data_IF_510313313892
#
_entry.id   IF_510313313892
#
_cell.length_a   1.000
_cell.length_b   1.000
_cell.length_c   1.000
_cell.angle_alpha   90.00
_cell.angle_beta   90.00
_cell.angle_gamma   90.00
#
_symmetry.space_group_name_H-M   'P 1'
#
loop_
_entity.id
_entity.type
_entity.pdbx_description
1 polymer ?
#
# COMPACT_ATOMS: atom_id res chain seq x y z
N UNK A 1 15.77 3.18 -10.28
CA UNK A 1 14.39 2.05 -10.13
C UNK A 1 14.06 2.37 -8.63
N UNK A 2 14.65 1.29 -8.06
CA UNK A 2 14.61 1.18 -6.81
C UNK A 2 14.50 2.74 -6.15
N UNK A 3 14.86 3.86 -6.11
CA UNK A 3 14.55 4.89 -5.64
C UNK A 3 13.38 5.63 -5.49
N UNK A 4 12.99 5.40 -6.91
CA UNK A 4 11.76 5.96 -7.73
C UNK A 4 10.95 5.18 -7.22
N UNK A 5 11.03 4.00 -7.37
CA UNK A 5 9.51 3.32 -6.65
C UNK A 5 9.28 2.77 -5.14
N UNK A 6 10.69 3.05 -4.43
CA UNK A 6 10.43 3.89 -2.92
C UNK A 6 9.54 5.16 -2.39
N UNK A 7 10.15 6.00 -2.98
CA UNK A 7 9.64 7.38 -3.41
C UNK A 7 8.39 7.47 -3.64
N UNK A 8 7.48 6.32 -4.91
CA UNK A 8 6.45 6.18 -4.91
C UNK A 8 5.30 5.40 -3.85
N UNK A 9 6.33 4.53 -3.33
CA UNK A 9 5.68 4.11 -1.84
C UNK A 9 5.16 4.82 -0.75
N UNK A 10 6.42 5.06 -0.22
CA UNK A 10 6.12 6.56 0.73
C UNK A 10 5.21 7.69 0.21
N UNK A 11 5.18 8.28 -0.78
CA UNK A 11 4.59 9.10 -1.56
C UNK A 11 2.62 8.55 -1.38
N UNK A 12 2.43 7.85 -1.63
CA UNK A 12 1.39 7.04 -1.41
C UNK A 12 1.12 6.66 -0.05
N UNK A 13 1.73 5.77 0.59
CA UNK A 13 1.59 5.49 2.36
C UNK A 13 0.84 6.92 2.85
N UNK A 14 2.19 8.40 2.56
CA UNK A 14 1.80 9.22 3.07
C UNK A 14 0.47 9.87 3.05
N UNK A 15 -0.10 10.19 1.72
CA UNK A 15 -1.05 10.41 1.00
C UNK A 15 -2.41 9.90 1.72
N UNK A 16 -2.60 8.61 1.75
CA UNK A 16 -3.58 7.86 2.12
C UNK A 16 -3.25 7.93 3.64
N UNK A 17 -2.58 8.07 4.18
CA UNK A 17 -2.26 8.16 5.95
C UNK A 17 -2.99 9.66 6.34
N UNK A 18 -3.00 10.53 5.43
CA UNK A 18 -3.33 11.85 5.53
C UNK A 18 -4.77 12.41 5.70
N UNK A 19 -5.52 11.24 4.78
CA UNK A 19 -6.60 11.81 3.86
C UNK A 19 -7.40 10.75 4.98
N UNK A 20 -8.82 11.45 5.01
CA UNK A 20 -10.14 11.49 6.01
C UNK A 20 -10.56 9.70 6.53
N UNK A 21 -10.44 9.14 5.38
CA UNK A 21 -10.54 7.67 4.93
C UNK A 21 -8.84 6.42 4.65
N UNK A 22 -8.12 6.38 5.79
CA UNK A 22 -7.06 5.82 5.82
C UNK A 22 -6.90 4.39 5.18
N UNK A 23 -7.32 4.68 3.96
CA UNK A 23 -7.33 2.86 3.62
C UNK A 23 -6.66 2.69 2.28
N UNK A 24 -6.00 1.69 2.20
CA UNK A 24 -5.00 1.12 1.26
C UNK A 24 -5.80 0.43 0.26
N UNK A 25 -6.34 0.67 -0.60
CA UNK A 25 -6.69 -0.09 -1.66
C UNK A 25 -6.19 -0.79 -2.91
N UNK A 26 -6.47 -1.91 -3.32
CA UNK A 26 -5.77 -2.65 -4.54
C UNK A 26 -5.37 -1.77 -5.55
N UNK A 27 -6.12 -0.20 -5.40
CA UNK A 27 -5.49 0.55 -7.07
C UNK A 27 -4.45 1.36 -6.29
N UNK A 28 -4.16 1.61 -4.71
CA UNK A 28 -2.80 2.46 -4.42
C UNK A 28 -2.01 1.49 -4.23
N UNK A 29 -2.10 0.29 -4.26
CA UNK A 29 -1.17 -0.89 -4.18
C UNK A 29 -0.69 -1.00 -5.99
N UNK A 30 -1.17 -0.90 -6.62
CA UNK A 30 -1.23 -0.91 -8.14
C UNK A 30 0.08 0.36 -8.66
N UNK A 31 -0.23 1.51 -8.08
CA UNK A 31 0.31 3.02 -8.29
C UNK A 31 1.42 3.08 -7.52
N UNK A 32 1.40 2.06 -6.78
CA UNK A 32 3.30 2.02 -5.86
C UNK A 32 4.31 1.46 -6.70
N UNK A 33 2.99 0.34 -7.63
CA UNK A 33 4.32 -0.43 -8.54
C UNK A 33 4.16 -1.60 -7.76
N UNK A 34 3.43 -2.25 -6.89
CA UNK A 34 3.52 -3.31 -6.75
C UNK A 34 2.13 -4.23 -6.64
N UNK A 35 2.68 -5.69 -6.69
CA UNK A 35 1.18 -6.53 -6.42
C UNK A 35 0.22 -6.77 -5.64
N UNK A 36 -0.60 -6.22 -5.30
CA UNK A 36 -2.14 -6.32 -4.29
C UNK A 36 -2.22 -7.69 -3.38
N UNK A 37 -1.79 -8.42 -4.33
CA UNK A 37 -1.90 -10.10 -3.65
C UNK A 37 -0.38 -11.08 -3.01
N UNK A 38 0.59 -10.52 -3.90
CA UNK A 38 2.10 -11.36 -3.45
C UNK A 38 2.72 -10.23 -3.10
N UNK A 39 2.90 -8.68 -2.87
CA UNK A 39 3.14 -7.82 -1.82
C UNK A 39 2.65 -7.77 -0.74
N UNK A 40 1.41 -8.18 -0.69
CA UNK A 40 1.07 -8.50 1.22
C UNK A 40 1.65 -8.35 1.96
N UNK A 41 2.34 -9.29 2.13
CA UNK A 41 3.13 -9.39 3.02
C UNK A 41 4.16 -8.30 3.16
N UNK A 42 5.45 -7.95 2.42
CA UNK A 42 5.66 -6.98 2.23
C UNK A 42 5.12 -5.44 3.28
N UNK A 43 4.20 -5.18 2.50
CA UNK A 43 3.06 -4.20 2.35
C UNK A 43 2.66 -4.22 4.25
N UNK A 44 2.71 -5.63 4.62
CA UNK A 44 2.11 -5.69 6.27
C UNK A 44 3.42 -4.97 7.11
N UNK A 45 4.74 -5.81 6.85
CA UNK A 45 5.47 -5.65 7.26
C UNK A 45 5.90 -3.75 7.42
N UNK A 46 5.85 -3.42 5.77
CA UNK A 46 6.28 -1.92 6.38
C UNK A 46 5.39 -0.91 6.79
N UNK A 47 4.29 -0.99 7.16
CA UNK A 47 2.97 -0.58 7.77
C UNK A 47 3.72 -0.68 9.40
N UNK A 48 3.89 -1.84 9.82
CA UNK A 48 4.46 -2.21 11.23
C UNK A 48 5.83 -1.13 11.30
N UNK A 49 6.76 -1.73 10.98
CA UNK A 49 7.80 -1.02 11.00
C UNK A 49 8.17 0.71 10.75
N UNK A 50 6.89 1.08 9.94
CA UNK A 50 7.18 2.47 9.90
C UNK A 50 5.87 3.62 10.74
N UNK A 51 5.38 2.56 11.70
CA UNK A 51 3.71 3.03 12.35
C UNK A 51 2.99 3.30 11.83
N UNK A 52 2.42 3.12 10.24
CA UNK A 52 1.62 3.72 9.86
C UNK A 52 0.56 2.85 9.92
N UNK A 53 -0.92 3.86 10.12
CA UNK A 53 -2.08 3.38 10.89
C UNK A 53 -3.53 3.36 9.49
N UNK A 54 -3.30 2.52 8.72
CA UNK A 54 -3.90 2.43 7.36
C UNK A 54 -4.41 1.15 7.52
N UNK A 55 -5.84 1.44 6.74
CA UNK A 55 -6.45 -0.38 7.05
C UNK A 55 -5.88 -1.05 5.44
N UNK A 56 -5.79 -1.52 5.47
CA UNK A 56 -5.28 -2.47 4.42
C UNK A 56 -6.79 -3.29 3.65
N UNK A 57 -6.90 -2.54 2.74
CA UNK A 57 -8.36 -3.47 1.69
C UNK A 57 -8.06 -3.38 1.03
N UNK A 58 -7.61 -4.80 0.03
CA UNK A 58 -7.06 -5.75 -0.56
C UNK A 58 -8.17 -6.50 -0.98
N UNK A 59 -9.32 -6.42 -1.04
CA UNK A 59 -10.59 -7.16 -1.40
C UNK A 59 -10.45 -7.06 -2.96
N UNK A 60 -9.84 -8.14 -3.76
CA UNK A 60 -10.52 -8.92 -4.84
C UNK A 60 -10.59 -10.18 -4.88
N UNK A 61 -11.83 -10.34 -4.44
CA UNK A 61 -13.08 -12.05 -4.51
C UNK A 61 -13.05 -12.43 -6.36
N UNK A 62 -12.89 -11.26 -7.07
CA UNK A 62 -12.92 -11.77 -8.78
C UNK A 62 -11.84 -12.42 -9.07
N UNK A 63 -11.39 -13.84 -9.10
CA UNK A 63 -11.08 -14.95 -9.76
C UNK A 63 -10.05 -15.88 -8.71
N UNK A 64 -10.16 -17.27 -8.53
CA UNK A 64 -9.74 -17.96 -8.35
C UNK A 64 -8.49 -18.75 -9.12
#
# INVERSE_FOLDING_TARGET
>A
FFMEQNNRIFQTLSEVAASADPTLTAEHVRAMGLDPQGDRGFLVDLLEIYGIDVMLVIDNPCCP
#
